data_IF_455320769414
#
_entry.id   IF_455320769414
#
_cell.length_a   1.000
_cell.length_b   1.000
_cell.length_c   1.000
_cell.angle_alpha   90.00
_cell.angle_beta   90.00
_cell.angle_gamma   90.00
#
_symmetry.space_group_name_H-M   'P 1'
#
loop_
_entity.id
_entity.type
_entity.pdbx_description
1 polymer ?
#
# COMPACT_ATOMS: atom_id res chain seq x y z
N UNK A 1 15.45 -1.41 3.13
CA UNK A 1 16.02 -3.39 3.13
C UNK A 1 16.04 -3.37 4.61
N UNK A 2 16.14 -3.48 5.35
CA UNK A 2 16.04 -3.33 6.90
C UNK A 2 14.49 -3.73 6.92
N UNK A 3 13.57 -4.87 7.56
CA UNK A 3 12.37 -5.69 7.64
C UNK A 3 11.91 -4.42 8.65
N UNK A 4 10.74 -4.70 9.12
CA UNK A 4 10.12 -3.54 10.13
C UNK A 4 10.37 -3.57 11.79
N UNK A 5 10.28 -5.35 11.79
CA UNK A 5 10.94 -5.76 13.07
C UNK A 5 12.06 -5.38 13.84
N UNK A 6 12.74 -5.20 12.64
CA UNK A 6 14.46 -5.13 13.00
C UNK A 6 14.74 -3.38 12.76
N UNK A 7 13.52 -2.85 12.21
CA UNK A 7 13.81 -1.23 12.25
C UNK A 7 13.88 -0.75 13.13
N UNK A 8 12.94 -0.88 13.99
CA UNK A 8 12.94 -0.39 15.89
C UNK A 8 14.20 -0.58 16.43
N UNK A 9 14.77 -2.11 16.43
CA UNK A 9 15.88 -2.51 17.27
C UNK A 9 16.74 -1.66 16.91
N UNK A 10 17.23 -1.70 15.09
CA UNK A 10 18.54 -0.56 14.73
C UNK A 10 18.20 1.03 15.13
N UNK A 11 17.06 1.60 15.51
CA UNK A 11 16.71 2.55 15.45
C UNK A 11 16.79 2.78 17.33
N UNK A 12 17.11 2.30 18.22
CA UNK A 12 17.43 2.25 19.26
C UNK A 12 16.07 2.43 20.24
N UNK A 13 14.87 2.06 19.41
CA UNK A 13 13.83 2.47 19.76
C UNK A 13 13.26 1.05 21.00
N UNK A 14 14.08 0.29 21.02
CA UNK A 14 13.86 -0.90 22.04
C UNK A 14 15.35 -1.61 22.12
N UNK A 15 15.35 -1.93 23.40
CA UNK A 15 16.31 -3.22 24.06
C UNK A 15 16.15 -4.49 22.92
N UNK A 16 14.56 -4.69 23.21
CA UNK A 16 14.24 -6.21 22.73
C UNK A 16 14.53 -6.81 21.18
N UNK A 17 15.45 -7.79 21.20
CA UNK A 17 15.50 -8.36 20.23
C UNK A 17 14.27 -9.24 19.10
N UNK A 18 14.17 -8.83 18.04
CA UNK A 18 12.93 -9.68 17.25
C UNK A 18 12.73 -10.52 17.34
N UNK A 19 14.06 -11.75 17.29
CA UNK A 19 13.77 -13.01 17.79
C UNK A 19 13.01 -13.75 19.10
N UNK A 20 13.54 -13.00 20.30
CA UNK A 20 13.30 -13.12 21.67
C UNK A 20 11.91 -12.33 21.52
N UNK A 21 11.56 -10.88 21.52
CA UNK A 21 10.23 -10.66 21.34
C UNK A 21 9.65 -10.73 20.05
N UNK A 22 9.27 -11.13 19.44
CA UNK A 22 8.44 -11.50 18.09
C UNK A 22 7.22 -10.57 18.53
N UNK A 23 7.15 -9.65 16.68
CA UNK A 23 6.04 -9.18 17.30
C UNK A 23 4.75 -9.48 16.76
N UNK A 24 3.74 -9.01 17.31
CA UNK A 24 2.43 -9.92 16.65
C UNK A 24 2.26 -10.16 15.23
N UNK A 25 1.90 -11.23 14.97
CA UNK A 25 1.25 -11.50 13.42
C UNK A 25 -0.01 -11.30 13.58
N UNK A 26 -0.99 -9.87 12.75
CA UNK A 26 -2.33 -10.30 12.50
C UNK A 26 -1.95 -10.62 10.86
N UNK A 27 -3.28 -11.36 10.47
CA UNK A 27 -3.75 -11.72 9.38
C UNK A 27 -3.31 -11.16 8.29
N UNK A 28 -3.52 -9.49 8.28
CA UNK A 28 -3.02 -8.88 6.84
C UNK A 28 -1.79 -8.12 6.64
N UNK A 29 -0.22 -8.60 7.95
CA UNK A 29 1.18 -8.18 7.94
C UNK A 29 1.35 -8.42 6.55
N UNK A 30 2.02 -7.88 6.07
CA UNK A 30 2.98 -8.50 4.73
C UNK A 30 4.27 -9.57 5.38
N UNK A 31 4.12 -10.87 4.93
CA UNK A 31 4.91 -11.56 4.90
C UNK A 31 6.52 -11.73 4.19
N UNK A 32 6.50 -10.45 3.15
CA UNK A 32 7.50 -10.35 2.31
C UNK A 32 7.50 -8.58 2.48
N UNK A 33 8.49 -8.68 3.03
CA UNK A 33 8.64 -6.96 3.12
C UNK A 33 9.75 -6.22 1.53
N UNK A 34 8.42 -5.42 0.98
CA UNK A 34 9.41 -4.30 -0.01
C UNK A 34 9.95 -3.29 0.52
N UNK A 35 11.03 -3.15 -0.36
CA UNK A 35 12.12 -1.92 -0.13
C UNK A 35 11.76 -0.53 -0.80
N UNK A 36 12.08 0.45 -1.10
CA UNK A 36 11.98 1.86 -1.70
C UNK A 36 11.63 1.27 -3.48
N UNK A 37 10.41 1.12 -3.73
CA UNK A 37 10.28 1.24 -5.27
C UNK A 37 10.22 2.65 -6.22
N UNK A 38 10.82 3.51 -5.66
CA UNK A 38 10.74 5.12 -6.56
C UNK A 38 11.53 4.84 -7.89
N UNK A 39 10.94 4.75 -8.72
CA UNK A 39 12.00 4.96 -10.03
C UNK A 39 11.60 3.47 -10.97
N UNK A 40 10.96 2.60 -10.33
CA UNK A 40 10.67 1.61 -10.69
C UNK A 40 9.86 1.31 -11.36
N UNK A 41 8.86 0.35 -11.93
CA UNK A 41 7.70 0.22 -12.70
C UNK A 41 6.83 -0.32 -11.85
N UNK A 42 6.86 -0.58 -10.63
CA UNK A 42 6.44 -0.84 -9.25
C UNK A 42 6.57 0.39 -8.47
N UNK A 43 6.35 1.61 -8.68
CA UNK A 43 6.48 2.95 -8.16
C UNK A 43 4.90 2.82 -7.59
N UNK A 44 5.16 3.54 -6.54
CA UNK A 44 3.12 3.97 -5.96
C UNK A 44 2.63 5.37 -7.06
N UNK A 45 1.77 5.39 -8.14
CA UNK A 45 1.35 6.29 -8.71
C UNK A 45 0.17 6.75 -8.27
N UNK A 46 -0.02 7.97 -8.03
CA UNK A 46 -1.40 8.47 -7.55
C UNK A 46 -2.60 8.66 -8.06
N UNK A 47 -3.89 8.36 -7.83
CA UNK A 47 -4.80 8.12 -8.54
C UNK A 47 -6.72 8.75 -7.61
N UNK A 48 -7.35 9.08 -8.11
CA UNK A 48 -8.42 9.10 -7.93
C UNK A 48 -9.24 8.07 -6.69
N UNK A 49 -8.87 7.83 -5.54
CA UNK A 49 -9.70 6.37 -4.94
C UNK A 49 -10.99 7.03 -4.65
N UNK A 50 -11.77 8.05 -5.54
CA UNK A 50 -13.15 8.21 -5.49
C UNK A 50 -13.11 8.42 -7.08
N UNK A 51 -15.00 7.31 -6.79
CA UNK A 51 -15.45 7.44 -8.23
C UNK A 51 -16.23 8.52 -8.67
N UNK A 52 -16.79 8.44 -9.80
CA UNK A 52 -17.31 9.37 -10.90
C UNK A 52 -18.52 9.92 -10.06
N UNK A 53 -18.94 11.48 -9.75
CA UNK A 53 -20.06 11.74 -8.78
C UNK A 53 -21.13 12.19 -9.55
N UNK A 54 -20.95 12.55 -10.67
CA UNK A 54 -22.41 12.60 -11.68
C UNK A 54 -22.40 11.90 -12.83
N UNK A 55 -23.26 11.27 -13.21
CA UNK A 55 -23.43 10.12 -14.28
C UNK A 55 -24.15 11.09 -15.77
N UNK A 56 -23.37 10.85 -16.22
CA UNK A 56 -23.93 11.37 -17.37
C UNK A 56 -24.62 10.90 -18.33
N UNK A 57 -26.04 11.86 -19.15
CA UNK A 57 -26.90 11.29 -19.86
C UNK A 57 -26.17 10.72 -21.33
N UNK A 58 -26.35 9.57 -21.39
CA UNK A 58 -25.57 8.61 -22.63
C UNK A 58 -27.24 8.89 -23.74
N UNK A 59 -26.95 9.52 -24.87
CA UNK A 59 -27.48 10.29 -26.04
C UNK A 59 -27.93 8.88 -26.70
N UNK A 60 -29.22 8.76 -27.01
CA UNK A 60 -29.61 7.24 -28.03
C UNK A 60 -29.25 7.24 -29.49
N UNK A 61 -28.41 6.53 -29.51
CA UNK A 61 -27.92 6.21 -31.40
C UNK A 61 -28.66 6.20 -32.44
N UNK A 62 -30.40 5.83 -32.07
CA UNK A 62 -31.17 5.88 -33.19
C UNK A 62 -31.53 7.27 -33.53
N UNK A 63 -31.82 8.08 -34.94
CA UNK A 63 -32.27 9.09 -35.65
C UNK A 63 -33.52 9.54 -35.05
N UNK A 64 -33.75 10.69 -34.32
CA UNK A 64 -34.85 11.33 -34.22
C UNK A 64 -36.08 11.24 -35.44
N UNK A 65 -36.90 10.82 -35.56
CA UNK A 65 -38.12 10.62 -36.31
C UNK A 65 -38.45 12.18 -36.71
#
# INVERSE_FOLDING_TARGET
MVPPEWHRRLHSMTDDHPTTHPSTDPKFIWRNHKFNVTGTPYQYVPYSTTTKKIQEWVPPSTPHK
#
